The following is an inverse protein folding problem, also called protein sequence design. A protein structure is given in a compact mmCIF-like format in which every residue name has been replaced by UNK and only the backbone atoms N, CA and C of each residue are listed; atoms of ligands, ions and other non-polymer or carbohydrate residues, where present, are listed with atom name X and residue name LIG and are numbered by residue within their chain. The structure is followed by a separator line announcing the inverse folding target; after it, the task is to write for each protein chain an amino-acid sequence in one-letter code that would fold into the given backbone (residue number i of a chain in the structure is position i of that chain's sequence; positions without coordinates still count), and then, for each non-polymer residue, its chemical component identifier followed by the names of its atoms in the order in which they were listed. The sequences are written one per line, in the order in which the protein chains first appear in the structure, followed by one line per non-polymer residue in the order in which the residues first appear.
data_IF_411630903582
#
_entry.id   IF_411630903582
#
_cell.length_a   1.000
_cell.length_b   1.000
_cell.length_c   1.000
_cell.angle_alpha   90.00
_cell.angle_beta   90.00
_cell.angle_gamma   90.00
#
_symmetry.space_group_name_H-M   'P 1'
#
loop_
_entity.id
_entity.type
_entity.pdbx_description
1 polymer ?
#
# COMPACT_ATOMS: atom_id res chain seq x y z
N UNK A 1 -15.93 19.81 2.85
CA UNK A 1 -15.24 18.14 2.27
C UNK A 1 -15.24 18.33 0.80
N UNK A 2 -13.94 18.36 0.61
CA UNK A 2 -13.79 17.98 -1.10
C UNK A 2 -14.24 16.00 -1.41
N UNK A 3 -15.42 15.66 -1.71
CA UNK A 3 -15.30 14.36 -2.27
C UNK A 3 -14.46 14.38 -3.70
N UNK A 4 -13.31 13.89 -3.32
CA UNK A 4 -12.20 13.54 -4.72
C UNK A 4 -12.60 12.46 -5.80
N UNK A 5 -14.20 11.81 -5.49
CA UNK A 5 -14.72 10.69 -6.01
C UNK A 5 -13.76 9.57 -5.97
N UNK A 6 -12.55 9.44 -5.35
CA UNK A 6 -11.66 8.35 -5.24
C UNK A 6 -11.87 7.35 -4.14
N UNK A 7 -11.97 6.40 -4.67
CA UNK A 7 -12.53 5.03 -3.80
C UNK A 7 -11.48 4.29 -3.44
N UNK A 8 -10.58 4.42 -1.99
CA UNK A 8 -9.56 3.70 -1.79
C UNK A 8 -9.73 2.35 -1.22
N UNK A 9 -8.78 1.58 -1.76
CA UNK A 9 -8.61 0.14 -1.26
C UNK A 9 -7.23 0.00 -0.37
N UNK A 10 -7.54 0.23 0.85
CA UNK A 10 -6.41 -0.06 1.77
C UNK A 10 -5.80 -1.63 1.96
N UNK A 11 -4.98 -1.74 1.59
CA UNK A 11 -4.08 -3.11 1.56
C UNK A 11 -3.21 -3.77 2.55
N UNK A 12 -2.55 -2.29 2.70
CA UNK A 12 -1.24 -2.49 4.05
C UNK A 12 -1.87 -1.55 5.31
N UNK A 13 -2.20 -2.58 6.74
CA UNK A 13 -2.09 -1.03 7.54
C UNK A 13 -0.82 -1.14 8.51
N UNK A 14 -1.27 -1.74 9.73
CA UNK A 14 -0.29 -1.97 10.79
C UNK A 14 0.61 -2.95 10.40
N UNK A 15 2.14 -3.30 10.61
CA UNK A 15 3.10 -4.59 10.64
C UNK A 15 3.54 -4.50 11.77
N UNK A 16 3.94 -5.75 12.34
CA UNK A 16 4.73 -6.52 13.11
C UNK A 16 6.43 -5.54 12.53
N UNK A 17 7.31 -5.94 13.95
CA UNK A 17 8.05 -5.76 13.98
C UNK A 17 9.34 -6.87 13.15
N UNK A 18 8.33 -7.54 13.10
CA UNK A 18 9.19 -8.81 12.40
C UNK A 18 8.52 -8.96 11.05
N UNK A 19 7.43 -8.54 10.86
CA UNK A 19 6.93 -8.24 8.93
C UNK A 19 7.97 -7.13 8.81
N UNK A 20 7.91 -6.21 9.58
CA UNK A 20 8.81 -4.76 8.65
C UNK A 20 10.57 -5.32 8.75
N UNK A 21 11.11 -6.51 9.50
CA UNK A 21 12.43 -6.81 9.47
C UNK A 21 12.30 -8.28 8.13
N UNK A 22 11.58 -8.62 8.21
CA UNK A 22 11.44 -9.79 6.61
C UNK A 22 10.96 -8.71 5.79
N UNK A 23 10.82 -7.65 5.34
CA UNK A 23 10.03 -6.45 4.31
C UNK A 23 11.45 -5.71 4.11
N UNK A 24 12.22 -5.48 4.96
CA UNK A 24 13.90 -4.73 5.10
C UNK A 24 14.95 -6.17 4.50
N UNK A 25 14.37 -7.23 4.87
CA UNK A 25 16.22 -8.30 4.15
C UNK A 25 15.53 -8.41 2.49
N UNK A 26 14.43 -8.53 2.25
CA UNK A 26 14.00 -8.49 0.80
C UNK A 26 15.23 -7.41 0.09
N UNK A 27 15.90 -8.50 -1.18
CA UNK A 27 17.08 -7.49 -2.17
C UNK A 27 17.65 -7.89 -1.61
N UNK A 28 18.35 -7.97 0.50
CA UNK A 28 19.73 -7.76 0.83
C UNK A 28 20.23 -8.86 1.40
N UNK A 29 19.71 -9.59 2.28
CA UNK A 29 19.89 -10.67 2.68
C UNK A 29 18.80 -12.02 2.49
N UNK A 30 18.02 -11.60 1.75
CA UNK A 30 17.19 -12.50 0.87
C UNK A 30 16.80 -12.40 -0.37
N UNK A 31 16.41 -12.73 -1.33
CA UNK A 31 15.86 -12.34 -2.95
C UNK A 31 15.12 -11.83 -3.01
N UNK A 32 14.86 -11.22 -3.84
CA UNK A 32 13.66 -10.23 -4.57
C UNK A 32 14.41 -8.43 -4.41
N UNK A 33 13.43 -7.64 -5.02
CA UNK A 33 13.71 -6.02 -5.28
C UNK A 33 13.71 -5.82 -3.93
N UNK A 34 14.07 -4.84 -3.44
CA UNK A 34 14.30 -3.83 -2.25
C UNK A 34 13.12 -3.21 -2.32
N UNK A 35 12.01 -3.54 -1.23
CA UNK A 35 10.31 -2.36 -1.29
C UNK A 35 10.16 -1.77 -0.09
N UNK A 36 11.71 -1.91 0.70
CA UNK A 36 11.71 -0.71 1.75
C UNK A 36 12.95 -0.13 2.12
N UNK A 37 13.11 1.53 2.33
CA UNK A 37 14.40 1.31 3.57
C UNK A 37 14.29 1.65 4.65
N UNK A 38 13.20 1.11 5.33
CA UNK A 38 13.05 1.19 7.04
C UNK A 38 12.97 0.00 7.46
N UNK A 39 14.32 -0.02 8.74
CA UNK A 39 14.31 -1.21 9.54
C UNK A 39 13.61 -1.48 10.04
N UNK A 40 12.78 -2.60 10.88
CA UNK A 40 11.56 -2.49 12.25
C UNK A 40 11.92 -1.25 13.12
N UNK A 41 11.02 -1.17 13.39
CA UNK A 41 10.74 0.55 14.72
C UNK A 41 11.25 1.56 13.77
N UNK A 42 11.19 1.43 12.18
CA UNK A 42 11.45 2.92 11.28
C UNK A 42 10.25 3.19 10.72
N UNK A 43 9.34 2.58 10.74
CA UNK A 43 8.05 2.26 9.65
C UNK A 43 7.04 2.87 10.68
N UNK A 44 5.89 3.75 10.43
CA UNK A 44 4.73 3.82 11.11
C UNK A 44 4.26 2.79 10.64
N UNK A 45 4.19 2.27 10.12
CA UNK A 45 3.07 0.98 10.14
C UNK A 45 3.70 -0.23 11.49
N UNK A 46 4.94 0.19 12.15
CA UNK A 46 5.32 -0.37 12.91
C UNK A 46 4.37 -0.10 14.09
N UNK A 47 3.18 1.23 14.29
CA UNK A 47 2.79 1.83 15.29
C UNK A 47 1.35 1.83 15.05
N UNK A 48 0.87 1.71 13.76
CA UNK A 48 -0.44 1.36 13.23
C UNK A 48 -0.83 3.36 12.72
N UNK A 49 0.26 3.72 12.39
CA UNK A 49 0.08 5.38 12.07
C UNK A 49 0.04 5.69 10.71
N UNK A 50 0.50 4.84 9.59
CA UNK A 50 0.18 4.46 8.41
C UNK A 50 -0.76 3.32 7.68
N UNK A 51 -1.01 3.42 6.73
CA UNK A 51 -1.40 2.90 5.73
C UNK A 51 -1.04 2.96 3.95
N UNK A 52 -0.99 1.66 3.19
CA UNK A 52 -0.86 1.48 2.07
C UNK A 52 -2.11 2.19 1.54
N UNK A 53 -2.54 2.27 0.46
CA UNK A 53 -3.95 2.55 -0.40
C UNK A 53 -3.70 2.72 -1.81
N UNK A 54 -4.40 2.31 -2.79
CA UNK A 54 -4.72 2.40 -4.02
C UNK A 54 -6.12 2.35 -4.43
N UNK A 55 -6.35 3.70 -5.41
CA UNK A 55 -7.43 3.52 -5.81
C UNK A 55 -8.62 2.38 -6.26
N UNK A 56 -9.16 2.25 -7.01
CA UNK A 56 -10.31 1.13 -7.20
C UNK A 56 -11.18 1.96 -8.16
N UNK A 57 -11.50 1.10 -9.68
CA UNK A 57 -12.07 0.73 -11.33
C UNK A 57 -13.07 -0.01 -11.01
N UNK A 58 -14.35 0.15 -11.10
CA UNK A 58 -15.38 -1.07 -11.32
C UNK A 58 -14.72 -2.25 -12.40
N UNK A 59 -14.77 -3.19 -12.51
CA UNK A 59 -14.44 -4.08 -13.49
C UNK A 59 -15.68 -3.68 -14.18
N UNK A 60 -14.89 -4.34 -16.07
CA UNK A 60 -15.72 -3.90 -16.92
C UNK A 60 -17.22 -5.72 -17.32
N UNK A 61 -16.90 -6.79 -16.03
CA UNK A 61 -17.31 -8.01 -16.34
C UNK A 61 -18.46 -7.72 -15.20
N UNK A 62 -18.43 -7.08 -14.10
CA UNK A 62 -18.83 -7.23 -12.88
C UNK A 62 -19.44 -5.77 -12.46
N UNK A 63 -20.32 -4.83 -12.27
CA UNK A 63 -20.76 -3.71 -11.82
C UNK A 63 -20.04 -3.69 -9.66
N UNK A 64 -20.46 -4.56 -9.15
CA UNK A 64 -19.92 -5.37 -7.88
C UNK A 64 -18.63 -5.71 -7.64
N UNK A 65 -17.69 -5.77 -8.68
CA UNK A 65 -16.07 -6.21 -8.59
C UNK A 65 -15.33 -4.93 -9.10
N UNK A 66 -14.30 -4.72 -8.26
CA UNK A 66 -13.18 -4.08 -8.62
C UNK A 66 -11.93 -4.18 -8.70
N UNK A 67 -11.22 -3.79 -9.78
CA UNK A 67 -9.94 -3.82 -10.30
C UNK A 67 -9.02 -2.54 -9.51
N UNK A 68 -7.75 -2.61 -8.89
CA UNK A 68 -7.10 -1.49 -8.76
C UNK A 68 -6.40 -0.76 -9.68
N UNK A 69 -6.48 -0.11 -9.29
CA UNK A 69 -6.35 1.15 -10.61
C UNK A 69 -4.68 1.77 -10.39
N UNK A 70 -3.70 0.60 -10.36
CA UNK A 70 -2.50 1.51 -10.19
C UNK A 70 -2.21 2.76 -11.12
N UNK A 71 -2.53 2.90 -12.09
CA UNK A 71 -2.08 3.54 -13.19
C UNK A 71 -2.75 4.80 -12.85
N UNK A 72 -3.62 5.68 -12.54
CA UNK A 72 -4.54 6.53 -11.84
C UNK A 72 -3.90 7.69 -11.65
N UNK A 73 -3.01 8.31 -12.24
CA UNK A 73 -1.82 9.16 -11.82
C UNK A 73 -2.87 10.86 -11.03
N UNK A 74 -3.95 10.85 -11.46
CA UNK A 74 -5.44 12.04 -10.82
C UNK A 74 -5.31 11.59 -9.39
N UNK A 75 -5.61 10.22 -8.86
CA UNK A 75 -5.84 9.89 -7.57
C UNK A 75 -4.60 10.26 -6.23
N UNK A 76 -3.59 10.46 -6.89
CA UNK A 76 -2.30 10.49 -5.92
C UNK A 76 -1.98 12.09 -6.14
N UNK A 77 -2.43 12.88 -6.77
CA UNK A 77 -2.13 14.10 -7.22
C UNK A 77 -2.85 14.93 -5.84
N UNK A 78 -2.24 15.90 -5.05
CA UNK A 78 -2.77 16.51 -3.76
C UNK A 78 -3.35 18.06 -4.29
#
# INVERSE_FOLDING_TARGET
MVASRITPLIYCGMRTMEEQAALYAKGRTTEGKIVTKAKAGQSFHNYGLAFDWVPIKPTKKNPNLYDTDWDDETAFRL
#
